data_IF_587128617998
#
_entry.id   IF_587128617998
#
_cell.length_a   1.000
_cell.length_b   1.000
_cell.length_c   1.000
_cell.angle_alpha   90.00
_cell.angle_beta   90.00
_cell.angle_gamma   90.00
#
_symmetry.space_group_name_H-M   'P 1'
#
loop_
_entity.id
_entity.type
_entity.pdbx_description
1 polymer ?
#
# COMPACT_ATOMS: atom_id res chain seq x y z
N UNK A 1 -10.74 4.22 -11.02
CA UNK A 1 -11.12 4.31 -9.75
C UNK A 1 -9.99 3.45 -8.68
N UNK A 2 -9.44 4.10 -7.65
CA UNK A 2 -8.35 2.93 -7.22
C UNK A 2 -9.61 2.07 -6.32
N UNK A 3 -8.97 0.75 -6.05
CA UNK A 3 -10.14 -0.34 -5.29
C UNK A 3 -8.80 -1.27 -4.67
N UNK A 4 -8.80 -1.11 -3.08
CA UNK A 4 -8.02 -2.05 -2.35
C UNK A 4 -8.06 -3.84 -3.15
N UNK A 5 -7.00 -4.53 -3.13
CA UNK A 5 -6.83 -5.62 -3.23
C UNK A 5 -6.40 -6.74 -2.36
N UNK A 6 -5.47 -6.56 -1.79
CA UNK A 6 -4.81 -7.57 -0.73
C UNK A 6 -3.76 -6.69 -0.39
N UNK A 7 -3.16 -7.32 1.34
CA UNK A 7 -1.83 -6.47 1.73
C UNK A 7 -0.88 -7.70 1.56
N UNK A 8 0.43 -7.14 1.45
CA UNK A 8 1.52 -8.26 1.22
C UNK A 8 2.36 -7.40 2.51
N UNK A 9 3.07 -8.73 2.59
CA UNK A 9 3.99 -8.16 3.50
C UNK A 9 5.14 -7.28 3.23
N UNK A 10 5.90 -6.69 3.61
CA UNK A 10 7.08 -5.70 2.97
C UNK A 10 8.16 -6.06 2.43
N UNK A 11 8.61 -7.33 3.40
CA UNK A 11 9.58 -7.96 2.33
C UNK A 11 9.44 -8.87 1.26
N UNK A 12 8.45 -9.18 1.20
CA UNK A 12 7.63 -10.14 0.00
C UNK A 12 7.41 -9.43 -0.96
N UNK A 13 6.44 -8.10 -0.50
CA UNK A 13 6.21 -7.15 -1.82
C UNK A 13 7.71 -6.84 -2.53
N UNK A 14 8.40 -6.10 -1.85
CA UNK A 14 9.88 -5.73 -1.99
C UNK A 14 10.54 -6.65 -3.13
N UNK A 15 10.44 -7.66 -2.60
CA UNK A 15 10.53 -8.77 -4.02
C UNK A 15 9.82 -9.11 -5.13
N UNK A 16 8.92 -7.91 -5.71
CA UNK A 16 8.07 -8.61 -6.15
C UNK A 16 6.83 -9.31 -6.35
N UNK A 17 7.33 -10.39 -4.95
CA UNK A 17 6.64 -11.70 -4.60
C UNK A 17 4.95 -11.25 -4.37
N UNK A 18 4.12 -11.94 -5.09
CA UNK A 18 2.83 -12.35 -4.87
C UNK A 18 2.27 -13.11 -3.87
N UNK A 19 3.17 -14.07 -3.40
CA UNK A 19 2.86 -15.36 -2.21
C UNK A 19 2.65 -14.51 -0.83
N UNK A 20 1.85 -15.12 -0.64
CA UNK A 20 1.18 -14.79 1.29
C UNK A 20 0.75 -13.33 1.04
N UNK A 21 0.38 -12.96 0.13
CA UNK A 21 -1.08 -11.96 0.54
C UNK A 21 -1.61 -12.11 1.10
N UNK A 22 -2.29 -11.66 1.98
CA UNK A 22 -3.45 -11.51 3.01
C UNK A 22 -4.20 -10.44 2.09
N UNK A 23 -5.51 -10.95 2.48
CA UNK A 23 -7.12 -10.56 1.34
C UNK A 23 -7.47 -9.58 2.42
N UNK A 24 -8.39 -9.05 2.24
CA UNK A 24 -8.83 -7.64 2.64
C UNK A 24 -9.71 -8.63 3.80
N UNK A 25 -10.55 -9.42 3.51
CA UNK A 25 -11.03 -10.13 4.86
C UNK A 25 -9.81 -10.99 5.85
N UNK A 26 -9.48 -11.10 5.48
CA UNK A 26 -7.80 -11.85 6.71
C UNK A 26 -7.95 -10.89 7.87
N UNK A 27 -8.01 -9.36 7.55
CA UNK A 27 -7.07 -8.34 8.26
C UNK A 27 -8.57 -7.71 8.92
N UNK A 28 -9.24 -7.66 8.19
CA UNK A 28 -10.94 -7.37 8.65
C UNK A 28 -11.12 -7.05 10.27
N UNK A 29 -11.89 -5.97 11.46
CA UNK A 29 -11.47 -5.81 12.28
C UNK A 29 -10.23 -5.93 13.03
N UNK A 30 -9.12 -6.18 12.49
CA UNK A 30 -8.04 -5.88 13.18
C UNK A 30 -7.54 -4.27 13.76
N UNK A 31 -7.29 -3.97 14.95
CA UNK A 31 -6.14 -3.18 15.35
C UNK A 31 -5.33 -3.13 14.47
N UNK A 32 -5.26 -1.81 13.61
CA UNK A 32 -3.52 -1.50 12.80
C UNK A 32 -3.15 0.21 13.18
N UNK A 33 -2.40 0.57 13.05
CA UNK A 33 -1.14 1.47 12.77
C UNK A 33 -0.96 1.74 11.37
N UNK A 34 -1.48 3.16 10.68
CA UNK A 34 -1.43 3.15 9.25
C UNK A 34 -0.27 4.75 9.28
N UNK A 35 0.35 4.94 7.96
CA UNK A 35 1.36 5.78 8.04
C UNK A 35 1.71 5.92 6.50
N UNK A 36 1.68 7.57 6.12
CA UNK A 36 1.92 7.68 4.86
C UNK A 36 2.51 9.04 4.65
N UNK A 37 3.39 9.35 3.43
CA UNK A 37 3.78 10.13 3.23
C UNK A 37 3.35 10.65 1.32
N UNK A 38 1.96 10.79 1.39
CA UNK A 38 0.94 10.90 -0.20
C UNK A 38 0.53 12.31 0.43
N UNK A 39 -0.13 12.88 -0.88
CA UNK A 39 -0.72 13.92 -1.08
C UNK A 39 -2.12 14.14 -0.43
N UNK A 40 -2.44 12.85 -0.46
CA UNK A 40 -3.93 12.65 0.57
C UNK A 40 -3.94 11.85 1.17
N UNK A 41 -3.41 11.90 2.54
CA UNK A 41 -3.68 10.65 3.66
C UNK A 41 -5.01 10.32 3.61
N UNK A 42 -5.96 11.25 4.17
CA UNK A 42 -6.97 11.31 4.58
C UNK A 42 -7.94 9.66 3.78
N UNK A 43 -7.86 9.78 2.68
CA UNK A 43 -8.15 9.17 1.27
C UNK A 43 -8.09 8.01 1.43
N UNK A 44 -6.48 7.49 2.20
CA UNK A 44 -6.13 6.27 1.84
C UNK A 44 -6.54 5.52 3.58
N UNK A 45 -6.74 5.98 4.67
CA UNK A 45 -7.33 6.58 5.97
C UNK A 45 -8.34 5.72 5.50
N UNK A 46 -9.44 6.88 5.05
CA UNK A 46 -10.94 6.36 4.74
C UNK A 46 -10.90 4.61 4.01
N UNK A 47 -10.21 4.78 2.66
CA UNK A 47 -10.19 3.28 2.30
C UNK A 47 -9.86 1.80 3.19
N UNK A 48 -8.91 2.18 3.81
CA UNK A 48 -8.36 1.22 5.16
C UNK A 48 -9.68 1.05 5.91
N UNK A 49 -10.46 2.18 6.72
CA UNK A 49 -11.49 2.23 7.10
C UNK A 49 -12.56 1.15 6.33
N UNK A 50 -12.97 1.66 5.24
CA UNK A 50 -14.02 1.12 4.43
C UNK A 50 -13.76 -0.49 3.81
N UNK A 51 -12.86 -1.11 4.42
CA UNK A 51 -12.12 -2.55 4.29
C UNK A 51 -12.29 -2.87 5.66
N UNK A 52 -12.95 -2.35 6.21
CA UNK A 52 -13.12 -2.50 7.82
C UNK A 52 -12.31 -2.88 9.03
N UNK A 53 -10.85 -2.11 8.61
CA UNK A 53 -9.65 -2.28 9.85
C UNK A 53 -9.70 -0.80 10.94
N UNK A 54 -9.53 -1.60 12.17
CA UNK A 54 -9.70 -0.14 13.20
C UNK A 54 -8.60 0.60 13.85
N UNK A 55 -8.19 1.53 12.89
CA UNK A 55 -7.54 2.35 12.90
C UNK A 55 -7.25 2.93 14.06
N UNK A 56 -6.04 2.50 15.31
CA UNK A 56 -6.03 3.35 16.25
C UNK A 56 -5.13 4.40 16.16
N UNK A 57 -4.12 4.45 15.23
CA UNK A 57 -3.15 5.70 14.81
C UNK A 57 -3.13 5.89 13.47
N UNK A 58 -2.82 6.60 12.85
CA UNK A 58 -2.23 7.29 11.77
C UNK A 58 -1.30 8.45 11.72
N UNK A 59 0.09 7.92 11.37
CA UNK A 59 1.09 8.68 11.53
C UNK A 59 1.05 9.41 10.11
N UNK A 60 1.16 10.81 10.04
CA UNK A 60 1.30 11.59 8.50
C UNK A 60 2.66 12.51 8.53
N UNK A 61 3.23 12.02 7.56
CA UNK A 61 4.16 12.58 6.55
C UNK A 61 3.78 13.42 6.02
N UNK A 62 4.79 14.71 5.21
CA UNK A 62 4.98 15.43 4.48
C UNK A 62 4.83 14.75 2.88
N UNK A 63 4.27 14.91 1.66
CA UNK A 63 3.72 14.37 0.65
C UNK A 63 5.35 14.23 0.04
N UNK A 64 5.87 13.05 0.18
CA UNK A 64 7.31 12.31 -0.76
C UNK A 64 8.13 12.47 0.60
N UNK A 65 7.91 12.57 1.76
CA UNK A 65 8.83 12.36 2.41
C UNK A 65 9.74 10.93 2.68
N UNK A 66 11.04 10.79 2.62
CA UNK A 66 11.90 9.44 2.74
C UNK A 66 11.83 9.19 4.22
N UNK A 67 11.86 8.04 4.27
CA UNK A 67 11.95 7.40 6.00
C UNK A 67 13.30 7.06 6.12
N UNK A 68 13.54 7.45 7.20
CA UNK A 68 15.39 7.37 8.22
C UNK A 68 14.68 6.13 8.64
N UNK A 69 16.02 5.18 9.08
CA UNK A 69 15.97 4.09 10.06
C UNK A 69 15.26 4.58 11.71
N UNK A 70 16.02 5.52 12.04
CA UNK A 70 15.36 5.96 13.30
C UNK A 70 13.72 6.57 13.52
N UNK A 71 13.50 6.84 12.17
CA UNK A 71 11.82 7.14 11.99
C UNK A 71 11.12 5.61 11.69
N UNK A 72 11.83 4.38 11.18
CA UNK A 72 10.89 3.40 10.82
C UNK A 72 10.75 2.91 12.19
N UNK A 73 11.95 2.94 13.25
CA UNK A 73 12.20 2.72 14.72
C UNK A 73 10.94 3.44 15.35
N UNK A 74 11.04 4.74 15.71
CA UNK A 74 10.10 5.61 16.27
C UNK A 74 8.39 4.58 15.51
N UNK A 75 8.13 4.33 14.51
CA UNK A 75 6.83 3.96 14.24
C UNK A 75 6.44 2.49 14.50
N UNK A 76 7.60 1.67 14.57
CA UNK A 76 7.55 0.39 15.05
C UNK A 76 7.56 0.17 16.77
N UNK A 77 7.95 1.11 17.12
CA UNK A 77 7.78 1.18 19.04
C UNK A 77 6.68 1.93 19.74
N UNK A 78 5.70 2.85 18.59
CA UNK A 78 4.21 2.96 18.54
C UNK A 78 3.68 1.96 18.36
N UNK A 79 3.76 1.54 17.09
CA UNK A 79 2.74 0.07 17.33
C UNK A 79 2.71 -1.00 18.05
N UNK A 80 4.17 -0.92 18.18
CA UNK A 80 4.43 -2.48 20.13
C UNK A 80 3.38 -1.59 21.07
N UNK A 81 3.68 -0.16 21.20
CA UNK A 81 3.07 0.49 22.15
C UNK A 81 2.03 0.31 22.40
N UNK A 82 0.89 0.83 21.21
CA UNK A 82 -0.51 0.72 21.35
C UNK A 82 -1.45 -0.94 20.92
N UNK A 83 -0.35 -1.75 20.98
CA UNK A 83 -0.41 -3.43 20.97
C UNK A 83 -1.53 -3.55 19.67
N UNK A 84 -1.26 -2.90 18.58
CA UNK A 84 -1.77 -3.08 17.11
C UNK A 84 -1.22 -4.69 16.69
N UNK A 85 -2.04 -4.78 15.91
CA UNK A 85 -1.79 -6.20 14.83
C UNK A 85 -0.80 -5.92 13.83
N UNK A 86 -0.98 -4.74 13.33
CA UNK A 86 -0.12 -4.45 12.14
C UNK A 86 0.20 -3.04 11.82
N UNK A 87 1.09 -2.94 10.95
CA UNK A 87 1.43 -1.49 10.20
C UNK A 87 1.00 -1.52 9.23
N UNK A 88 0.47 -0.88 8.54
CA UNK A 88 -0.13 -0.44 7.11
C UNK A 88 0.54 0.61 6.51
N UNK A 89 1.00 0.90 5.36
CA UNK A 89 1.46 1.31 4.14
C UNK A 89 1.11 1.59 3.05
N UNK A 90 1.58 2.39 1.87
CA UNK A 90 1.29 2.74 0.35
C UNK A 90 2.66 2.08 0.22
N UNK A 91 2.08 1.81 -1.50
CA UNK A 91 3.14 1.25 -1.92
C UNK A 91 3.99 2.20 -2.57
N UNK A 92 3.71 3.47 -2.53
CA UNK A 92 4.31 4.64 -2.84
C UNK A 92 5.66 4.89 -1.77
N UNK A 93 5.18 4.65 -0.14
CA UNK A 93 6.22 4.87 0.66
C UNK A 93 7.04 3.86 1.32
N UNK A 94 6.70 2.17 0.98
CA UNK A 94 6.97 1.66 0.91
C UNK A 94 8.12 1.65 -0.16
N UNK A 95 8.61 1.91 -1.43
CA UNK A 95 9.90 2.35 -1.73
C UNK A 95 10.61 2.94 -1.36
N UNK A 96 10.45 4.05 -0.55
CA UNK A 96 11.32 5.06 0.25
C UNK A 96 12.25 4.00 2.29
N UNK A 97 10.97 3.04 2.03
CA UNK A 97 11.17 2.32 3.80
C UNK A 97 13.04 1.88 3.10
N UNK A 98 14.07 2.12 4.45
CA UNK A 98 15.52 1.55 3.83
C UNK A 98 15.41 0.31 4.07
N UNK A 99 16.34 -0.84 3.29
CA UNK A 99 16.17 -1.91 3.19
C UNK A 99 16.69 -2.85 4.16
N UNK A 100 17.22 -2.29 5.13
CA UNK A 100 17.96 -2.70 6.16
C UNK A 100 16.53 -2.76 6.88
N UNK A 101 15.82 -2.10 7.41
CA UNK A 101 14.34 -2.42 8.41
C UNK A 101 13.47 -3.16 7.39
N UNK A 102 13.51 -3.33 6.21
CA UNK A 102 12.52 -4.42 5.56
C UNK A 102 12.84 -5.79 5.89
N UNK A 103 14.12 -5.81 5.89
CA UNK A 103 14.70 -7.54 6.42
C UNK A 103 15.09 -7.97 8.44
N UNK A 104 14.90 -6.56 8.65
CA UNK A 104 14.88 -6.75 10.38
C UNK A 104 13.87 -7.15 10.88
N UNK A 105 14.18 -7.93 11.81
CA UNK A 105 13.07 -9.09 12.81
C UNK A 105 11.94 -8.12 13.42
N UNK A 106 10.79 -7.85 13.49
CA UNK A 106 9.99 -6.89 13.51
C UNK A 106 8.76 -7.45 14.10
N UNK A 107 8.89 -7.32 15.21
CA UNK A 107 7.36 -7.76 16.58
C UNK A 107 6.17 -7.57 15.56
N UNK A 108 5.88 -6.49 14.80
CA UNK A 108 4.14 -5.64 14.36
C UNK A 108 4.44 -6.30 12.65
N UNK A 109 4.28 -7.16 12.35
CA UNK A 109 4.11 -6.84 10.98
C UNK A 109 3.64 -5.68 9.78
N UNK A 110 4.60 -5.71 9.17
CA UNK A 110 4.33 -4.35 8.09
C UNK A 110 3.94 -5.20 6.69
N UNK A 111 2.85 -3.95 6.46
CA UNK A 111 2.02 -4.56 4.94
C UNK A 111 1.68 -3.48 4.41
N UNK A 112 1.59 -3.86 2.84
CA UNK A 112 1.86 -2.84 2.43
C UNK A 112 0.19 -2.89 1.70
N UNK A 113 -0.53 -1.67 1.39
CA UNK A 113 -1.49 -2.04 0.56
C UNK A 113 -1.59 -2.19 -0.60
N UNK A 114 -1.82 -3.06 -1.55
CA UNK A 114 -2.29 -3.06 -3.21
C UNK A 114 -3.06 -2.56 -3.30
N UNK A 115 -3.30 -1.80 -4.45
CA UNK A 115 -4.51 -0.55 -5.39
C UNK A 115 -4.34 -1.76 -6.50
N UNK A 116 -5.68 -1.66 -7.09
CA UNK A 116 -5.96 -1.84 -8.50
C UNK A 116 -6.68 -0.69 -9.43
N UNK A 117 -6.19 -0.26 -10.26
CA UNK A 117 -6.77 0.93 -11.51
C UNK A 117 -8.27 0.21 -12.10
N UNK A 118 -9.60 0.50 -11.79
CA UNK A 118 -10.25 0.14 -12.53
C UNK A 118 -11.04 0.96 -13.49
N UNK A 119 -11.83 1.52 -14.76
CA UNK A 119 -11.93 2.02 -15.25
C UNK A 119 -13.33 1.18 -15.04
N UNK A 120 -14.32 2.44 -14.64
CA UNK A 120 -15.56 2.67 -14.19
C UNK A 120 -16.75 2.74 -15.57
N UNK A 121 -15.98 3.23 -16.84
CA UNK A 121 -16.35 4.07 -17.82
C UNK A 121 -15.87 3.66 -19.34
N UNK A 122 -16.53 3.83 -20.19
CA UNK A 122 -15.48 3.52 -21.65
C UNK A 122 -14.25 2.90 -21.81
N UNK A 123 -14.29 1.81 -20.81
CA UNK A 123 -13.56 0.78 -21.06
C UNK A 123 -13.07 0.08 -22.58
N UNK A 124 -14.30 -0.25 -23.51
CA UNK A 124 -14.50 -0.61 -24.71
C UNK A 124 -14.02 0.68 -25.62
N UNK A 125 -14.18 1.39 -25.10
CA UNK A 125 -13.80 2.92 -26.30
C UNK A 125 -12.05 2.86 -25.74
N UNK A 126 -11.65 2.65 -24.79
CA UNK A 126 -10.66 3.27 -24.49
C UNK A 126 -9.58 1.67 -24.97
N UNK A 127 -10.21 0.19 -24.77
CA UNK A 127 -9.31 -0.88 -25.90
C UNK A 127 -9.81 -0.79 -26.88
N UNK A 128 -10.57 -0.54 -27.62
CA UNK A 128 -10.28 -0.11 -28.98
C UNK A 128 -9.37 1.06 -29.78
N UNK A 129 -9.44 2.21 -28.66
CA UNK A 129 -8.34 3.40 -28.80
C UNK A 129 -7.05 2.83 -29.68
N UNK A 130 -6.73 2.24 -27.61
CA UNK A 130 -5.35 1.23 -27.62
C UNK A 130 -4.81 0.32 -29.22
N UNK A 131 -5.64 -0.57 -29.35
CA UNK A 131 -5.68 -1.33 -30.34
C UNK A 131 -5.80 -0.87 -31.82
N UNK A 132 -6.35 0.22 -32.21
CA UNK A 132 -6.12 1.27 -33.21
C UNK A 132 -4.81 1.98 -33.02
N UNK A 133 -4.22 2.41 -31.94
CA UNK A 133 -3.05 3.22 -32.31
C UNK A 133 -1.79 1.64 -32.30
N UNK A 134 -1.78 0.87 -31.53
CA UNK A 134 -1.15 0.05 -31.72
C UNK A 134 -0.89 -0.55 -33.19
N UNK A 135 -2.54 -0.97 -33.80
CA UNK A 135 -2.04 -0.99 -35.29
C UNK A 135 -1.68 -0.60 -36.38
N UNK A 136 -1.92 0.92 -36.17
CA UNK A 136 -1.26 2.23 -36.94
C UNK A 136 0.17 2.07 -36.65
N UNK A 137 0.94 1.78 -35.74
CA UNK A 137 2.21 1.78 -35.59
C UNK A 137 3.18 0.45 -36.12
N UNK A 138 2.37 -0.56 -35.72
CA UNK A 138 2.87 -1.86 -36.61
C UNK A 138 2.54 -1.72 -38.10
N UNK A 139 1.86 -1.11 -38.50
CA UNK A 139 1.97 -1.30 -40.21
C UNK A 139 2.45 0.16 -40.79
N UNK A 140 3.27 0.94 -40.03
CA UNK A 140 3.81 1.80 -40.69
C UNK A 140 5.92 1.10 -40.16
N UNK A 141 5.75 -0.10 -39.81
CA UNK A 141 7.23 -0.50 -40.03
C UNK A 141 7.34 -1.45 -40.91
#
# INVERSE_FOLDING_TARGET
>A
MHKPVNFVEIADWYKGLRSHAKSLEELKGRSVMVFSAIGNPSSFEQTLADVGLDIKEAIRYPDHHDYGMLEMQYIMERAIKENVGALITTAKDAVKIPTEFIYFDREVPLYVLNMEIQITSGRDLFQETIARSIKKETKNQ
#
